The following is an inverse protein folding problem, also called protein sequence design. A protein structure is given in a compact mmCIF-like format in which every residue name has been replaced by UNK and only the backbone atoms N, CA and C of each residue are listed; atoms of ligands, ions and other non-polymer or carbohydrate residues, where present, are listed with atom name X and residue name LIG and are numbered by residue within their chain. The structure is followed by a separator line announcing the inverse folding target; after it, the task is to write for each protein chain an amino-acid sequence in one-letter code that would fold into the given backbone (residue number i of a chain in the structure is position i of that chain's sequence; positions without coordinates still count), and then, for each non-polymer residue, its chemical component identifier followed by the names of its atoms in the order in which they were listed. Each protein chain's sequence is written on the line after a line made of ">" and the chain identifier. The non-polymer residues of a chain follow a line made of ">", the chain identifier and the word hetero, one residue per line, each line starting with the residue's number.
data_IF_520309852774
#
_entry.id   IF_520309852774
#
_cell.length_a   1.000
_cell.length_b   1.000
_cell.length_c   1.000
_cell.angle_alpha   90.00
_cell.angle_beta   90.00
_cell.angle_gamma   90.00
#
_symmetry.space_group_name_H-M   'P 1'
#
loop_
_entity.id
_entity.type
_entity.pdbx_description
1 polymer ?
#
# COMPACT_ATOMS: atom_id res chain seq x y z
N UNK A 1 0.37 17.21 14.91
CA UNK A 1 -0.80 17.85 13.96
C UNK A 1 -2.10 17.03 13.63
N UNK A 2 -1.85 15.98 12.82
CA UNK A 2 -2.79 15.16 12.25
C UNK A 2 -3.30 13.81 13.61
N UNK A 3 -2.92 13.60 14.41
CA UNK A 3 -3.83 12.76 15.50
C UNK A 3 -4.81 13.79 16.10
N UNK A 4 -4.16 15.29 16.85
CA UNK A 4 -5.16 16.31 17.15
C UNK A 4 -6.24 16.50 15.99
N UNK A 5 -5.98 16.71 15.20
CA UNK A 5 -7.34 17.23 13.92
C UNK A 5 -8.25 16.01 13.79
N UNK A 6 -7.56 15.10 13.86
CA UNK A 6 -8.50 13.99 14.00
C UNK A 6 -9.66 13.45 15.51
N UNK A 7 -9.08 13.60 16.10
CA UNK A 7 -9.81 13.69 17.51
C UNK A 7 -11.04 15.24 17.67
N UNK A 8 -10.74 15.72 16.98
CA UNK A 8 -11.53 17.05 17.39
C UNK A 8 -12.67 16.75 15.62
N UNK A 9 -12.02 16.67 14.80
CA UNK A 9 -12.98 16.09 13.92
C UNK A 9 -13.98 14.89 14.02
N UNK A 10 -13.66 13.97 15.18
CA UNK A 10 -14.67 13.10 15.18
C UNK A 10 -15.65 13.62 16.39
N UNK A 11 -15.01 14.31 17.44
CA UNK A 11 -16.02 15.21 18.55
C UNK A 11 -16.71 16.03 17.77
N UNK A 12 -16.48 16.84 16.14
CA UNK A 12 -17.56 17.58 15.68
C UNK A 12 -18.24 16.51 14.94
N UNK A 13 -17.47 15.51 14.46
CA UNK A 13 -18.82 14.64 13.95
C UNK A 13 -20.06 14.01 14.64
N UNK A 14 -19.38 13.70 15.98
CA UNK A 14 -20.47 12.96 17.19
C UNK A 14 -21.46 14.14 17.44
N UNK A 15 -21.17 14.92 17.41
CA UNK A 15 -22.17 16.43 17.70
C UNK A 15 -23.32 16.53 16.72
N UNK A 16 -22.55 16.59 15.68
CA UNK A 16 -23.23 16.67 14.13
C UNK A 16 -24.03 15.13 14.35
N UNK A 17 -23.86 14.06 14.43
CA UNK A 17 -24.67 12.71 14.92
C UNK A 17 -25.75 13.13 15.54
N UNK A 18 -26.16 13.42 16.79
CA UNK A 18 -27.31 13.94 18.21
C UNK A 18 -27.69 14.70 17.33
N UNK A 19 -27.30 15.83 16.45
CA UNK A 19 -28.18 16.84 15.95
C UNK A 19 -29.22 16.00 14.78
N UNK A 20 -28.34 15.51 13.50
CA UNK A 20 -29.50 14.14 12.87
C UNK A 20 -29.96 13.52 13.61
N UNK A 21 -29.72 12.83 14.89
CA UNK A 21 -30.70 11.88 15.24
C UNK A 21 -32.19 12.53 15.70
N UNK A 22 -32.01 13.68 16.65
CA UNK A 22 -33.16 14.23 17.15
C UNK A 22 -33.86 15.42 16.21
N UNK A 23 -33.42 15.36 15.11
CA UNK A 23 -34.24 16.35 14.24
C UNK A 23 -34.27 15.72 12.97
N UNK A 24 -34.78 14.51 12.81
CA UNK A 24 -34.59 13.43 11.86
C UNK A 24 -36.08 13.82 10.79
N UNK A 25 -36.79 14.72 11.27
CA UNK A 25 -38.02 14.89 10.29
C UNK A 25 -38.16 15.81 9.58
N UNK A 26 -37.15 15.64 8.89
CA UNK A 26 -36.84 17.08 8.12
C UNK A 26 -37.28 16.85 6.42
N UNK A 27 -38.08 17.93 6.14
CA UNK A 27 -39.11 18.15 4.85
C UNK A 27 -37.98 17.41 3.38
N UNK A 28 -36.63 18.24 3.37
CA UNK A 28 -35.88 17.58 2.38
C UNK A 28 -35.84 15.87 2.15
N UNK A 29 -36.37 15.67 3.29
CA UNK A 29 -36.49 13.62 3.12
C UNK A 29 -38.10 13.20 2.60
N UNK A 30 -38.59 14.00 2.32
CA UNK A 30 -40.28 13.80 2.44
C UNK A 30 -40.36 14.49 0.61
N UNK A 31 -40.99 13.06 -0.05
CA UNK A 31 -41.60 13.43 -0.93
C UNK A 31 -43.08 14.02 -1.09
N UNK A 32 -43.10 15.66 -1.40
CA UNK A 32 -43.99 15.98 -1.32
C UNK A 32 -45.40 15.74 -2.29
N UNK A 33 -45.11 14.89 -2.99
CA UNK A 33 -46.54 14.02 -3.95
C UNK A 33 -47.21 13.20 -3.19
N UNK A 34 -46.53 12.77 -2.06
CA UNK A 34 -46.98 11.41 -1.42
C UNK A 34 -46.69 11.32 0.51
N UNK A 35 -46.06 12.09 0.74
CA UNK A 35 -45.85 12.62 2.10
C UNK A 35 -45.02 11.60 2.85
N UNK A 36 -44.05 10.66 2.12
CA UNK A 36 -43.12 9.40 2.67
C UNK A 36 -41.88 10.27 2.57
N UNK A 37 -41.16 9.20 3.35
CA UNK A 37 -39.75 9.43 3.23
C UNK A 37 -39.29 8.78 2.29
N UNK A 38 -38.50 9.27 1.03
CA UNK A 38 -37.98 9.22 -0.49
C UNK A 38 -36.75 9.41 -0.67
N UNK A 39 -35.65 8.53 -1.13
CA UNK A 39 -34.31 9.20 -1.47
C UNK A 39 -34.32 9.25 -3.10
N UNK A 40 -33.92 10.02 -4.01
CA UNK A 40 -33.77 9.76 -5.37
C UNK A 40 -31.86 8.98 -5.59
N UNK A 41 -31.95 7.61 -5.25
CA UNK A 41 -30.38 7.21 -5.40
C UNK A 41 -29.85 7.05 -6.11
N UNK A 42 -30.33 7.25 -7.48
CA UNK A 42 -29.71 7.42 -9.20
C UNK A 42 -28.75 8.90 -8.85
N UNK A 43 -29.45 9.70 -8.56
CA UNK A 43 -28.95 11.29 -8.73
C UNK A 43 -28.25 11.70 -7.27
N UNK A 44 -28.30 10.83 -6.15
CA UNK A 44 -27.30 10.72 -4.57
C UNK A 44 -26.15 10.26 -5.37
N UNK A 45 -26.07 8.77 -6.42
CA UNK A 45 -24.58 8.49 -6.50
C UNK A 45 -24.18 9.67 -7.49
N UNK A 46 -24.92 10.27 -8.86
CA UNK A 46 -23.93 11.42 -9.20
C UNK A 46 -23.48 12.09 -8.58
N UNK A 47 -23.90 12.72 -7.44
CA UNK A 47 -23.81 13.71 -6.54
C UNK A 47 -21.93 13.12 -5.97
N UNK A 48 -21.87 12.02 -5.41
CA UNK A 48 -20.97 11.48 -4.55
C UNK A 48 -19.80 11.09 -5.52
N UNK A 49 -20.16 10.88 -6.68
CA UNK A 49 -19.53 10.31 -7.87
C UNK A 49 -18.70 11.53 -8.40
N UNK A 50 -19.53 12.21 -8.46
CA UNK A 50 -18.77 13.63 -9.05
C UNK A 50 -17.61 14.21 -8.11
N UNK A 51 -17.97 14.12 -6.60
CA UNK A 51 -17.86 14.75 -5.62
C UNK A 51 -16.53 14.06 -5.51
N UNK A 52 -16.56 12.57 -5.40
CA UNK A 52 -14.95 10.88 -5.82
C UNK A 52 -14.34 12.08 -6.88
N UNK A 53 -14.79 11.97 -7.90
CA UNK A 53 -13.92 12.37 -9.20
C UNK A 53 -12.90 13.71 -9.06
N UNK A 54 -13.65 15.14 -8.04
CA UNK A 54 -12.98 15.81 -8.27
C UNK A 54 -12.13 16.09 -7.07
N UNK A 55 -12.36 15.35 -5.94
CA UNK A 55 -10.92 14.81 -4.74
C UNK A 55 -9.86 13.60 -5.05
N UNK A 56 -10.49 12.52 -5.87
CA UNK A 56 -9.40 12.21 -6.47
C UNK A 56 -8.18 12.79 -7.73
N UNK A 57 -8.91 13.65 -8.63
CA UNK A 57 -8.01 14.50 -9.26
C UNK A 57 -7.23 15.69 -8.77
N UNK A 58 -7.78 16.57 -7.56
CA UNK A 58 -6.96 16.95 -6.88
C UNK A 58 -6.21 16.52 -6.04
N UNK A 59 -6.05 14.66 -5.19
CA UNK A 59 -5.16 14.29 -5.04
C UNK A 59 -3.78 13.78 -6.22
N UNK A 60 -4.44 13.21 -7.11
CA UNK A 60 -3.55 13.07 -7.70
C UNK A 60 -2.45 14.25 -8.52
N UNK A 61 -3.50 15.41 -8.81
CA UNK A 61 -2.63 16.79 -9.85
C UNK A 61 -2.16 17.31 -8.68
N UNK A 62 -2.56 17.52 -7.43
CA UNK A 62 -2.18 18.56 -6.84
C UNK A 62 -0.46 17.84 -5.85
N UNK A 63 -1.41 16.55 -5.22
CA UNK A 63 -0.60 16.41 -3.43
C UNK A 63 0.53 14.94 -4.31
N UNK A 64 0.05 14.39 -5.06
CA UNK A 64 1.09 13.34 -5.76
C UNK A 64 2.27 14.12 -6.50
N UNK A 65 1.80 14.68 -7.27
CA UNK A 65 3.15 15.15 -8.16
C UNK A 65 3.86 16.31 -7.60
N UNK A 66 3.43 16.86 -6.22
CA UNK A 66 4.17 17.60 -5.44
C UNK A 66 3.77 19.17 -5.85
N UNK A 67 3.04 19.39 -6.68
CA UNK A 67 2.59 20.64 -7.15
C UNK A 67 1.98 21.59 -6.43
N UNK A 68 1.22 20.99 -4.93
CA UNK A 68 0.52 22.09 -4.19
C UNK A 68 0.69 20.94 -2.97
N UNK A 69 1.66 19.68 -2.80
CA UNK A 69 1.50 18.96 -1.82
C UNK A 69 2.59 18.77 -1.57
N UNK A 70 3.52 17.99 -0.42
CA UNK A 70 4.40 17.33 -0.85
C UNK A 70 4.96 16.08 -1.07
N UNK A 71 3.98 15.43 -1.90
CA UNK A 71 4.42 14.53 -3.07
C UNK A 71 3.95 13.48 -2.05
N UNK A 72 4.71 12.02 -2.13
CA UNK A 72 4.49 10.58 -1.75
C UNK A 72 5.96 9.79 -1.39
N UNK A 73 6.03 9.09 -0.76
CA UNK A 73 7.16 8.15 -0.46
C UNK A 73 7.47 7.74 -1.57
N UNK A 74 9.16 7.40 -1.78
CA UNK A 74 9.61 6.68 -2.97
C UNK A 74 11.28 6.50 -2.20
N UNK A 75 11.37 5.29 -2.88
CA UNK A 75 12.60 4.49 -2.63
C UNK A 75 13.29 4.51 -3.44
N UNK A 76 14.55 3.87 -3.50
CA UNK A 76 15.71 3.03 -4.60
C UNK A 76 14.65 1.06 -4.49
N UNK A 77 15.57 0.66 -5.49
CA UNK A 77 14.61 -1.02 -5.15
C UNK A 77 15.16 -1.62 -4.41
N UNK A 78 16.29 -1.45 -3.32
CA UNK A 78 16.94 -1.86 -2.44
C UNK A 78 16.47 -1.32 -0.95
N UNK A 79 15.72 -0.44 -0.87
CA UNK A 79 14.95 0.30 0.82
C UNK A 79 15.85 0.93 0.96
N UNK A 80 16.84 1.61 0.56
CA UNK A 80 18.32 2.29 1.39
C UNK A 80 17.98 3.83 1.68
N UNK A 81 17.31 4.68 0.35
CA UNK A 81 17.55 5.69 0.32
C UNK A 81 15.80 6.53 0.11
N UNK A 82 14.94 6.05 1.13
CA UNK A 82 13.57 6.32 1.00
C UNK A 82 13.53 7.70 1.33
N UNK A 83 12.98 8.36 0.93
CA UNK A 83 11.95 9.80 1.20
C UNK A 83 11.03 10.11 0.47
N UNK A 84 9.92 11.80 0.71
CA UNK A 84 8.93 12.19 0.63
C UNK A 84 9.87 12.63 -0.53
N UNK A 85 8.98 12.62 -2.45
CA UNK A 85 9.16 13.54 -2.97
C UNK A 85 8.06 13.72 -4.41
N UNK A 86 8.24 14.83 -5.05
CA UNK A 86 7.35 14.76 -6.06
C UNK A 86 7.51 13.47 -6.71
N UNK A 87 6.49 13.32 -7.33
CA UNK A 87 6.07 12.27 -8.39
C UNK A 87 5.62 12.51 -9.78
N UNK A 88 6.44 12.43 -11.26
CA UNK A 88 6.27 12.87 -12.34
C UNK A 88 4.94 11.70 -13.19
N UNK A 89 3.84 12.04 -13.64
CA UNK A 89 2.83 10.97 -13.87
C UNK A 89 3.85 10.01 -15.12
N UNK A 90 3.99 9.21 -15.11
CA UNK A 90 3.80 8.07 -16.42
C UNK A 90 2.25 7.78 -17.11
N UNK A 91 2.83 8.05 -18.19
CA UNK A 91 1.52 8.06 -19.29
C UNK A 91 1.51 6.43 -20.04
N UNK A 92 2.80 6.20 -20.00
CA UNK A 92 3.31 4.84 -20.95
C UNK A 92 2.61 3.43 -20.46
N UNK A 93 3.42 2.55 -20.67
CA UNK A 93 2.77 1.34 -20.67
C UNK A 93 3.36 0.59 -19.07
N UNK A 94 4.50 1.64 -18.61
CA UNK A 94 4.85 1.72 -17.55
C UNK A 94 4.27 2.47 -16.45
N UNK A 95 3.74 2.98 -16.58
CA UNK A 95 2.66 3.35 -15.76
C UNK A 95 1.50 2.43 -14.83
N UNK A 96 1.07 0.93 -15.53
CA UNK A 96 0.67 0.00 -15.23
C UNK A 96 1.59 -0.80 -14.40
N UNK A 97 2.76 -0.70 -14.01
CA UNK A 97 3.49 -0.92 -13.60
C UNK A 97 3.19 -0.69 -12.14
N UNK A 98 3.27 -1.82 -10.94
CA UNK A 98 3.03 -1.50 -9.93
C UNK A 98 3.97 -1.26 -9.31
N UNK A 99 5.12 -1.28 -9.72
CA UNK A 99 6.48 -0.54 -8.72
C UNK A 99 6.83 0.56 -9.43
N UNK A 100 6.29 1.21 -10.03
CA UNK A 100 6.49 2.57 -10.91
C UNK A 100 5.80 3.75 -9.99
N UNK A 101 6.20 4.49 -9.39
CA UNK A 101 5.38 5.50 -8.72
C UNK A 101 4.41 6.44 -9.45
N UNK A 102 4.82 6.51 -10.79
CA UNK A 102 4.41 7.67 -11.98
C UNK A 102 3.34 7.03 -12.38
N UNK A 103 2.82 5.79 -12.45
CA UNK A 103 1.32 5.08 -12.36
C UNK A 103 0.29 5.87 -11.35
N UNK A 104 0.63 6.39 -10.06
CA UNK A 104 0.10 5.88 -9.27
C UNK A 104 -0.96 8.08 -9.46
N UNK A 105 0.04 8.97 -10.14
CA UNK A 105 -0.23 10.24 -9.86
C UNK A 105 -0.94 9.85 -11.70
N UNK A 106 -0.80 8.86 -12.82
CA UNK A 106 -1.20 8.84 -13.65
C UNK A 106 -2.53 8.34 -13.50
N UNK A 107 -3.24 7.44 -12.91
CA UNK A 107 -4.26 6.76 -12.51
C UNK A 107 -5.01 7.75 -11.95
N UNK A 108 -4.61 8.52 -10.91
CA UNK A 108 -5.95 9.80 -9.90
C UNK A 108 -6.00 10.69 -10.88
N UNK A 109 -5.35 11.15 -11.73
CA UNK A 109 -5.67 12.13 -12.59
C UNK A 109 -6.80 11.61 -13.58
N UNK A 110 -6.62 10.46 -13.82
CA UNK A 110 -7.35 9.78 -15.11
C UNK A 110 -8.83 9.85 -14.48
N UNK A 111 -8.61 8.67 -13.62
CA UNK A 111 -9.97 8.32 -12.99
C UNK A 111 -10.31 9.37 -12.70
N UNK A 112 -9.90 10.63 -11.45
CA UNK A 112 -10.63 12.09 -11.16
C UNK A 112 -11.33 12.16 -12.20
N UNK A 113 -10.82 12.54 -13.48
CA UNK A 113 -11.05 12.72 -14.77
C UNK A 113 -12.10 11.95 -15.13
N UNK A 114 -11.96 11.19 -15.43
CA UNK A 114 -13.55 10.48 -15.62
C UNK A 114 -14.69 9.91 -14.70
N UNK A 115 -14.18 10.11 -13.27
CA UNK A 115 -15.23 10.26 -12.25
C UNK A 115 -15.88 11.42 -12.09
N UNK A 116 -15.66 12.75 -12.59
CA UNK A 116 -16.44 13.50 -12.96
C UNK A 116 -17.27 13.43 -14.14
N UNK A 117 -16.52 13.28 -14.95
CA UNK A 117 -17.36 12.95 -16.51
C UNK A 117 -18.69 12.20 -16.13
N UNK A 118 -18.41 10.76 -15.24
CA UNK A 118 -19.51 9.93 -14.71
C UNK A 118 -20.37 10.83 -14.16
N UNK A 119 -19.83 11.00 -12.83
CA UNK A 119 -20.72 12.05 -11.95
C UNK A 119 -21.74 13.35 -12.65
N UNK A 120 -21.57 13.72 -13.86
CA UNK A 120 -22.29 14.76 -14.53
C UNK A 120 -23.21 13.67 -15.35
N UNK A 121 -22.67 12.51 -15.84
CA UNK A 121 -23.67 11.73 -16.74
C UNK A 121 -24.81 11.42 -15.70
N UNK A 122 -24.54 10.62 -14.85
CA UNK A 122 -25.70 10.32 -13.65
C UNK A 122 -26.45 11.67 -12.80
N UNK A 123 -26.05 12.70 -13.18
CA UNK A 123 -26.87 13.52 -12.74
C UNK A 123 -27.67 14.23 -13.88
N UNK A 124 -27.72 14.22 -15.12
CA UNK A 124 -28.13 13.98 -16.36
C UNK A 124 -28.98 13.53 -17.16
N UNK A 125 -28.79 12.11 -16.61
CA UNK A 125 -29.65 11.22 -17.10
C UNK A 125 -30.37 9.90 -16.24
N UNK A 126 -31.83 9.87 -15.95
CA UNK A 126 -32.54 8.79 -15.35
C UNK A 126 -32.19 7.77 -16.03
N UNK A 127 -31.84 6.79 -14.96
CA UNK A 127 -31.64 5.22 -15.49
C UNK A 127 -33.09 4.71 -16.60
N UNK A 128 -32.43 3.58 -17.34
CA UNK A 128 -33.29 2.97 -18.25
C UNK A 128 -34.64 2.34 -16.99
N UNK A 129 -35.59 2.08 -17.40
CA UNK A 129 -36.37 1.67 -16.70
C UNK A 129 -36.79 0.02 -16.33
N UNK A 130 -35.53 -0.77 -17.50
CA UNK A 130 -35.49 -2.37 -16.90
C UNK A 130 -34.31 -2.23 -16.08
N UNK A 131 -33.58 -1.40 -15.97
CA UNK A 131 -32.61 -1.30 -14.87
C UNK A 131 -32.94 -1.09 -13.89
N UNK A 132 -33.51 0.20 -13.64
CA UNK A 132 -34.22 0.56 -12.59
C UNK A 132 -34.94 -0.59 -11.87
N UNK A 133 -36.15 -0.93 -12.69
CA UNK A 133 -37.13 -2.69 -11.95
C UNK A 133 -35.75 -3.72 -12.03
N UNK A 134 -34.75 -4.06 -12.31
CA UNK A 134 -34.36 -5.47 -13.00
C UNK A 134 -33.30 -5.59 -11.47
N UNK A 135 -32.66 -4.03 -11.36
CA UNK A 135 -31.66 -4.08 -10.11
C UNK A 135 -32.53 -3.00 -9.03
N UNK A 136 -33.98 -2.93 -8.86
CA UNK A 136 -34.47 -2.63 -7.84
C UNK A 136 -33.62 -1.06 -6.89
N UNK A 137 -34.03 -0.43 -8.16
CA UNK A 137 -33.34 0.95 -7.71
C UNK A 137 -34.12 1.47 -6.61
N UNK A 138 -34.90 1.69 -6.19
CA UNK A 138 -35.80 2.30 -5.17
C UNK A 138 -35.48 1.59 -3.86
N UNK A 139 -35.23 0.40 -3.53
CA UNK A 139 -34.59 -0.17 -2.49
C UNK A 139 -33.16 -0.05 -2.05
N UNK A 140 -32.39 0.65 -1.07
CA UNK A 140 -31.61 1.14 -0.49
C UNK A 140 -30.65 -0.18 -0.59
N UNK A 141 -31.25 -1.33 -0.15
CA UNK A 141 -30.40 -2.60 0.24
C UNK A 141 -29.82 -2.91 -1.23
N UNK A 142 -30.28 -2.41 -2.48
CA UNK A 142 -29.30 -2.67 -3.46
C UNK A 142 -28.02 -2.17 -3.59
N UNK A 143 -27.69 -0.89 -2.78
CA UNK A 143 -26.55 0.07 -3.12
C UNK A 143 -26.00 -0.98 -1.97
N UNK A 144 -26.13 -0.87 -0.40
CA UNK A 144 -25.92 -1.69 0.42
C UNK A 144 -24.92 -2.86 -0.22
N UNK A 145 -25.50 -3.98 -1.09
CA UNK A 145 -25.33 -5.30 -1.53
C UNK A 145 -24.25 -4.94 -2.28
N UNK A 146 -24.42 -3.65 -3.61
CA UNK A 146 -23.54 -3.61 -4.24
C UNK A 146 -22.04 -2.75 -3.92
N UNK A 147 -22.05 -2.34 -2.83
CA UNK A 147 -21.05 -1.30 -2.15
C UNK A 147 -20.38 -2.14 -1.32
N UNK A 148 -21.09 -3.04 -0.46
CA UNK A 148 -19.91 -4.25 0.12
C UNK A 148 -19.21 -5.08 -1.28
N UNK A 149 -19.66 -5.70 -2.25
CA UNK A 149 -18.82 -6.24 -3.01
C UNK A 149 -17.63 -5.50 -3.83
N UNK A 150 -18.13 -3.75 -4.01
CA UNK A 150 -17.00 -3.04 -4.20
C UNK A 150 -15.99 -2.65 -3.02
N UNK A 151 -16.10 -2.59 -2.15
CA UNK A 151 -15.36 -1.98 -0.92
C UNK A 151 -14.52 -4.10 -0.38
N UNK A 152 -15.42 -5.24 -0.60
CA UNK A 152 -14.45 -6.45 -0.76
C UNK A 152 -13.28 -6.73 -1.74
N UNK A 153 -14.04 -6.16 -2.92
CA UNK A 153 -12.98 -5.90 -4.48
C UNK A 153 -11.71 -5.00 -3.75
N UNK A 154 -11.74 -4.17 -3.22
CA UNK A 154 -10.40 -2.79 -2.79
C UNK A 154 -9.88 -4.37 -1.55
N UNK A 155 -10.58 -4.61 -0.87
CA UNK A 155 -9.84 -5.16 0.29
C UNK A 155 -8.91 -6.46 -0.32
N UNK A 156 -9.16 -7.08 -1.46
CA UNK A 156 -8.28 -8.17 -1.99
C UNK A 156 -7.23 -6.99 -3.06
N UNK A 157 -7.21 -6.37 -3.38
CA UNK A 157 -6.18 -5.70 -3.96
C UNK A 157 -5.54 -5.12 -3.26
N UNK A 158 -5.59 -4.76 -1.73
CA UNK A 158 -4.80 -3.83 -1.11
C UNK A 158 -3.94 -4.94 -0.27
N UNK A 159 -4.69 -6.30 0.08
CA UNK A 159 -4.07 -7.38 0.55
C UNK A 159 -3.25 -7.68 -0.07
N UNK A 160 -3.42 -7.88 -1.57
CA UNK A 160 -2.70 -8.14 -2.57
C UNK A 160 -1.19 -7.55 -2.83
N UNK A 161 -1.33 -6.08 -2.87
CA UNK A 161 -0.02 -5.24 -3.22
C UNK A 161 0.73 -5.41 -1.65
N UNK A 162 -0.05 -5.22 -1.03
CA UNK A 162 0.68 -5.43 0.95
C UNK A 162 1.69 -6.67 0.56
N UNK A 163 1.60 -7.88 0.50
CA UNK A 163 1.94 -8.56 0.51
C UNK A 163 3.10 -9.37 -0.23
N UNK A 164 2.35 -8.84 -1.76
CA UNK A 164 3.64 -9.07 -2.97
C UNK A 164 4.36 -7.52 -3.05
N UNK A 165 4.12 -6.42 -2.45
CA UNK A 165 5.17 -5.17 -2.53
C UNK A 165 4.41 -4.58 -4.22
N UNK A 166 4.69 -3.27 -3.72
CA UNK A 166 4.20 -2.24 -4.75
C UNK A 166 4.89 -0.72 -4.22
N UNK A 167 4.93 0.17 -5.33
CA UNK A 167 4.98 1.38 -5.23
C UNK A 167 4.46 2.32 -4.15
N UNK A 168 3.37 1.49 -3.80
CA UNK A 168 2.93 2.26 -2.37
C UNK A 168 3.12 1.38 -1.40
N UNK A 169 3.79 0.53 -0.93
CA UNK A 169 3.92 -0.51 0.03
C UNK A 169 5.38 -0.42 0.05
N UNK A 170 5.98 0.66 0.30
CA UNK A 170 7.49 0.58 0.60
C UNK A 170 8.12 0.19 1.47
N UNK A 171 9.22 -0.91 1.23
CA UNK A 171 9.65 -1.82 2.62
C UNK A 171 10.34 -1.06 3.90
N UNK A 172 10.58 0.44 3.34
CA UNK A 172 11.29 1.22 4.78
C UNK A 172 10.09 1.54 5.46
N UNK A 173 8.77 1.37 5.43
CA UNK A 173 7.58 1.51 6.22
C UNK A 173 6.98 0.74 6.37
N UNK A 174 7.23 -0.94 5.86
CA UNK A 174 6.42 -2.09 6.08
C UNK A 174 7.29 -3.18 5.98
N UNK A 175 8.39 -2.66 6.20
CA UNK A 175 9.12 -4.30 6.13
C UNK A 175 9.51 -5.28 4.80
N UNK A 176 10.41 -5.59 4.90
CA UNK A 176 10.79 -6.55 3.33
C UNK A 176 9.67 -7.72 3.47
N UNK A 177 9.57 -8.35 1.78
CA UNK A 177 8.16 -9.16 1.28
C UNK A 177 9.11 -11.04 1.78
N UNK A 178 8.20 -11.76 1.63
CA UNK A 178 8.72 -12.92 1.70
C UNK A 178 9.53 -13.40 0.88
N UNK A 179 8.83 -12.96 -0.69
CA UNK A 179 9.59 -13.43 -1.78
C UNK A 179 10.91 -12.42 -1.79
N UNK A 180 11.52 -11.79 -1.38
CA UNK A 180 12.72 -11.00 -1.27
C UNK A 180 13.05 -12.14 -0.68
N UNK A 181 13.25 -12.82 0.55
CA UNK A 181 14.02 -13.81 1.21
C UNK A 181 13.81 -15.13 0.41
N UNK A 182 13.19 -15.50 -0.34
CA UNK A 182 12.30 -16.82 -0.75
C UNK A 182 13.75 -17.30 -2.02
N UNK A 183 13.99 -15.73 -2.84
CA UNK A 183 15.12 -15.57 -4.16
C UNK A 183 16.12 -15.23 -3.77
N UNK A 184 16.90 -14.78 -2.14
CA UNK A 184 17.57 -14.34 -2.35
C UNK A 184 18.04 -13.40 -2.73
N UNK A 185 16.90 -11.91 -2.93
CA UNK A 185 16.96 -10.29 -3.23
C UNK A 185 18.38 -9.75 -3.18
N UNK A 186 18.10 -9.52 -1.83
CA UNK A 186 19.45 -8.96 -0.70
C UNK A 186 20.52 -9.28 -1.04
N UNK A 187 20.62 -10.63 -0.67
CA UNK A 187 21.83 -11.23 -1.11
C UNK A 187 22.61 -11.31 -2.22
N UNK A 188 22.01 -11.56 -3.26
CA UNK A 188 22.53 -11.30 -4.95
C UNK A 188 22.90 -9.98 -4.86
N UNK A 189 22.32 -8.97 -4.92
CA UNK A 189 22.64 -7.65 -4.31
C UNK A 189 24.12 -7.23 -3.69
N UNK A 190 24.40 -8.04 -2.26
CA UNK A 190 25.17 -7.92 -1.78
C UNK A 190 26.53 -8.00 -2.54
N UNK A 191 26.18 -9.70 -2.74
CA UNK A 191 27.25 -10.49 -3.45
C UNK A 191 28.20 -9.53 -4.92
N UNK A 192 26.67 -9.04 -5.56
CA UNK A 192 27.27 -8.73 -7.03
C UNK A 192 28.06 -6.98 -6.41
N UNK A 193 27.88 -6.17 -5.23
CA UNK A 193 28.36 -4.95 -4.46
C UNK A 193 30.03 -5.62 -4.25
N UNK A 194 29.89 -6.92 -3.64
CA UNK A 194 31.42 -7.75 -3.54
C UNK A 194 32.18 -7.49 -4.63
N UNK A 195 31.57 -8.54 -5.37
CA UNK A 195 31.84 -8.70 -6.34
C UNK A 195 33.08 -7.31 -7.15
N UNK A 196 32.12 -6.84 -7.28
CA UNK A 196 32.65 -5.25 -7.98
C UNK A 196 33.89 -4.47 -7.08
N UNK A 197 33.94 -4.56 -6.01
CA UNK A 197 35.05 -4.11 -4.97
C UNK A 197 35.99 -5.08 -5.00
N UNK A 198 36.26 -6.16 -5.38
CA UNK A 198 37.21 -7.19 -5.34
C UNK A 198 37.88 -6.99 -7.27
N UNK A 199 36.67 -6.55 -8.29
CA UNK A 199 37.26 -6.46 -9.33
C UNK A 199 38.30 -5.24 -9.57
N UNK A 200 37.63 -3.73 -8.61
CA UNK A 200 38.24 -2.88 -8.12
C UNK A 200 39.92 -3.35 -7.26
N UNK A 201 40.28 -4.36 -7.60
CA UNK A 201 41.63 -5.25 -6.36
C UNK A 201 41.69 -4.75 -5.14
N UNK A 202 40.44 -4.13 -4.35
CA UNK A 202 39.98 -4.19 -3.26
C UNK A 202 40.46 -5.30 -2.46
N UNK A 203 40.42 -5.70 -0.85
CA UNK A 203 40.43 -6.90 -0.27
C UNK A 203 39.30 -7.18 0.33
N UNK A 204 39.10 -8.22 0.48
CA UNK A 204 37.78 -9.17 0.69
C UNK A 204 37.43 -8.23 2.07
N UNK A 205 38.24 -7.89 3.01
CA UNK A 205 37.47 -6.74 4.07
C UNK A 205 37.25 -5.86 3.71
N UNK A 206 38.05 -4.77 2.69
CA UNK A 206 37.66 -3.59 2.45
C UNK A 206 36.10 -3.44 1.94
N UNK A 207 35.67 -4.55 0.92
CA UNK A 207 34.64 -4.95 -0.07
C UNK A 207 33.54 -5.78 1.42
N UNK A 208 33.81 -6.12 1.78
CA UNK A 208 32.98 -6.27 3.12
C UNK A 208 32.44 -4.76 3.89
N UNK A 209 33.54 -4.38 4.38
CA UNK A 209 33.24 -3.21 5.37
C UNK A 209 32.52 -1.80 4.74
N UNK A 210 32.14 -2.01 3.19
CA UNK A 210 31.44 -0.89 2.35
C UNK A 210 30.03 -1.55 1.96
N UNK A 211 29.64 -2.42 2.59
CA UNK A 211 28.45 -3.14 2.73
C UNK A 211 27.24 -2.55 3.95
N UNK A 212 26.19 -1.65 3.49
CA UNK A 212 25.22 -1.30 4.48
C UNK A 212 24.98 -2.13 5.22
N UNK A 213 25.12 -1.10 6.71
CA UNK A 213 24.32 -2.49 7.82
C UNK A 213 23.12 -2.73 6.97
N UNK A 214 22.03 -1.67 6.88
CA UNK A 214 20.79 -1.49 6.59
C UNK A 214 20.88 -2.74 5.75
N UNK A 215 21.15 -2.59 4.77
CA UNK A 215 21.05 -3.93 3.18
C UNK A 215 21.74 -5.40 3.99
N UNK A 216 22.55 -5.02 4.89
CA UNK A 216 22.93 -6.81 5.54
C UNK A 216 21.21 -7.10 6.03
N UNK A 217 20.95 -5.80 7.00
CA UNK A 217 19.99 -6.43 7.79
C UNK A 217 18.54 -6.95 7.02
N UNK A 218 18.33 -6.11 6.11
CA UNK A 218 16.99 -7.00 4.97
C UNK A 218 17.11 -8.69 4.70
N UNK A 219 18.77 -8.76 4.82
CA UNK A 219 19.32 -9.95 4.06
C UNK A 219 18.96 -11.14 5.53
N UNK A 220 18.29 -10.58 6.54
CA UNK A 220 18.11 -11.68 7.38
C UNK A 220 16.43 -12.07 8.04
N UNK A 221 16.32 -13.42 7.95
CA UNK A 221 15.51 -14.54 8.11
C UNK A 221 14.39 -13.66 9.28
N UNK A 222 14.75 -13.17 10.44
CA UNK A 222 13.81 -12.03 11.26
C UNK A 222 13.20 -11.70 11.14
N UNK A 223 13.31 -10.56 9.48
CA UNK A 223 12.36 -9.56 8.98
C UNK A 223 11.62 -10.16 8.11
N UNK A 224 11.80 -11.77 7.88
CA UNK A 224 10.69 -12.24 6.53
C UNK A 224 9.03 -12.24 7.51
N UNK A 225 8.21 -11.54 6.54
CA UNK A 225 6.95 -11.31 7.62
C UNK A 225 6.03 -12.95 7.43
N UNK A 226 7.03 -13.97 6.65
CA UNK A 226 6.29 -15.38 6.63
C UNK A 226 6.74 -16.13 8.06
N UNK A 227 7.12 -14.93 8.89
CA UNK A 227 7.83 -15.88 10.34
C UNK A 227 7.07 -15.92 11.09
N UNK A 228 6.60 -15.18 11.34
CA UNK A 228 5.37 -14.85 12.64
C UNK A 228 4.81 -16.35 13.04
N UNK A 229 3.56 -15.91 14.12
CA UNK A 229 2.68 -16.87 14.30
C UNK A 229 1.41 -16.32 15.10
N UNK A 230 0.02 -16.52 14.36
CA UNK A 230 -0.90 -15.95 14.87
C UNK A 230 -1.16 -15.63 16.47
N UNK A 231 -0.60 -16.24 17.29
CA UNK A 231 -0.94 -15.82 19.06
C UNK A 231 0.78 -15.15 19.08
N UNK A 232 1.46 -14.80 18.36
CA UNK A 232 2.74 -14.01 18.60
C UNK A 232 2.31 -12.61 18.53
N UNK A 233 2.25 -12.08 19.67
CA UNK A 233 1.81 -10.66 19.82
C UNK A 233 2.54 -9.81 20.04
N UNK A 234 2.74 -8.74 19.70
CA UNK A 234 3.11 -7.16 19.81
C UNK A 234 4.50 -7.23 18.80
N UNK A 235 5.44 -6.31 18.76
CA UNK A 235 6.83 -6.08 17.76
C UNK A 235 7.47 -6.98 17.80
N UNK A 236 8.00 -6.97 16.60
CA UNK A 236 9.34 -8.39 16.10
C UNK A 236 10.54 -7.66 17.37
N UNK A 237 10.48 -7.23 17.91
CA UNK A 237 11.72 -6.52 19.01
C UNK A 237 11.30 -7.73 20.22
N UNK A 238 10.25 -7.68 20.40
CA UNK A 238 9.46 -8.50 21.46
C UNK A 238 10.20 -9.93 20.97
N UNK A 239 10.21 -10.70 19.92
CA UNK A 239 10.99 -11.51 19.57
C UNK A 239 12.31 -12.44 19.60
N UNK A 240 12.52 -11.79 18.26
CA UNK A 240 14.58 -11.70 18.42
C UNK A 240 15.10 -10.83 19.13
N UNK A 241 14.89 -9.25 20.00
CA UNK A 241 15.39 -8.23 20.42
C UNK A 241 15.61 -7.57 19.40
N UNK A 242 16.28 -6.11 19.92
CA UNK A 242 16.41 -4.98 19.19
C UNK A 242 17.82 -5.37 18.51
N UNK A 243 18.12 -4.84 17.66
CA UNK A 243 19.40 -5.40 16.50
C UNK A 243 20.25 -3.95 17.39
N UNK A 244 21.82 -4.24 17.27
CA UNK A 244 22.50 -3.39 17.89
C UNK A 244 23.50 -3.33 17.12
N UNK A 245 24.28 -4.02 16.38
CA UNK A 245 24.80 -3.39 14.95
C UNK A 245 24.99 -4.93 14.44
N UNK A 246 26.12 -5.05 13.11
CA UNK A 246 26.46 -5.88 12.40
C UNK A 246 27.71 -6.72 12.24
N UNK A 247 27.67 -7.95 12.34
CA UNK A 247 29.09 -8.66 13.35
C UNK A 247 30.01 -8.72 12.11
N UNK A 248 29.47 -8.67 11.08
CA UNK A 248 30.71 -8.48 9.41
C UNK A 248 29.66 -9.80 8.90
N UNK A 249 30.62 -10.13 8.15
CA UNK A 249 29.72 -11.49 7.07
C UNK A 249 30.81 -12.75 7.51
N UNK A 250 30.40 -14.08 8.11
CA UNK A 250 31.30 -15.43 8.35
C UNK A 250 31.34 -15.80 6.76
N UNK A 251 33.32 -16.38 6.74
CA UNK A 251 33.50 -16.93 6.06
C UNK A 251 33.93 -18.48 6.55
N UNK A 252 33.21 -19.47 6.18
CA UNK A 252 33.51 -20.85 6.51
C UNK A 252 34.49 -21.56 5.49
N UNK A 253 35.69 -22.13 6.28
CA UNK A 253 36.38 -22.58 5.54
C UNK A 253 36.99 -24.26 6.46
N UNK A 254 37.04 -25.17 5.18
CA UNK A 254 37.56 -26.90 5.68
C UNK A 254 39.25 -26.58 5.69
N UNK A 255 39.65 -27.57 6.56
CA UNK A 255 40.80 -27.84 6.51
C UNK A 255 41.58 -28.16 5.67
N UNK A 256 41.16 -28.11 4.13
CA UNK A 256 42.05 -27.70 2.91
C UNK A 256 42.02 -26.78 2.35
N UNK A 257 41.42 -25.70 3.37
CA UNK A 257 40.56 -24.22 3.06
C UNK A 257 40.03 -23.89 1.66
N UNK A 258 39.33 -24.79 1.16
CA UNK A 258 38.41 -24.54 0.67
C UNK A 258 36.84 -23.97 1.70
N UNK A 259 36.15 -22.72 0.49
CA UNK A 259 35.03 -22.17 1.08
C UNK A 259 34.21 -22.95 1.21
N UNK A 260 33.01 -22.67 2.14
CA UNK A 260 31.83 -23.59 2.47
C UNK A 260 31.01 -22.38 2.52
N UNK A 261 29.58 -23.16 2.40
CA UNK A 261 28.40 -22.26 2.56
C UNK A 261 27.13 -23.07 3.34
N UNK A 262 27.22 -22.18 4.54
CA UNK A 262 25.72 -22.90 4.98
C UNK A 262 24.20 -22.97 4.70
N UNK A 263 23.83 -23.73 4.31
CA UNK A 263 22.57 -24.02 3.80
C UNK A 263 20.98 -23.02 4.27
N UNK A 264 20.75 -22.15 3.42
CA UNK A 264 19.60 -21.18 4.48
C UNK A 264 18.34 -21.88 4.85
N UNK A 265 17.93 -21.53 5.82
CA UNK A 265 16.34 -22.02 6.19
C UNK A 265 14.94 -21.20 5.64
N UNK A 266 14.47 -22.35 4.47
CA UNK A 266 13.68 -22.07 3.78
C UNK A 266 12.29 -21.23 5.34
N UNK A 267 11.63 -20.46 4.15
CA UNK A 267 10.39 -20.16 4.82
C UNK A 267 9.59 -20.96 5.45
N UNK A 268 9.38 -22.25 4.90
CA UNK A 268 8.26 -22.81 5.56
C UNK A 268 8.57 -23.67 7.00
N UNK A 269 9.95 -23.59 6.84
CA UNK A 269 10.57 -24.09 8.09
C UNK A 269 10.22 -23.54 9.68
N UNK A 270 10.29 -24.52 10.31
CA UNK A 270 10.35 -23.43 11.88
C UNK A 270 11.99 -23.96 12.60
N UNK A 271 11.96 -25.18 12.19
CA UNK A 271 13.65 -25.62 12.24
C UNK A 271 14.45 -26.35 11.27
N UNK A 272 15.49 -25.90 10.92
CA UNK A 272 16.29 -26.43 10.19
C UNK A 272 18.09 -26.84 10.21
N UNK A 273 18.19 -28.03 9.51
CA UNK A 273 19.44 -28.07 10.20
C UNK A 273 20.84 -27.47 9.44
N UNK A 274 21.81 -28.02 10.14
CA UNK A 274 22.98 -26.94 9.78
C UNK A 274 23.87 -27.91 8.74
N UNK A 275 23.82 -27.44 7.46
CA UNK A 275 24.50 -28.37 6.33
C UNK A 275 25.65 -27.22 5.57
N UNK A 276 26.84 -27.70 5.58
CA UNK A 276 27.62 -26.97 4.84
C UNK A 276 27.98 -27.33 3.50
N UNK A 277 27.72 -26.50 2.69
CA UNK A 277 28.13 -27.24 1.14
C UNK A 277 29.41 -26.73 0.43
#
# INVERSE_FOLDING_TARGET
>A
GVAGAHIVFSGLCFLAAIWHWVYWDLEIFTDERTGKPSLDLPKIFGIHLFLSGVACFGFGAFHVTGLYGPGIWVSDPYGLTGRVQSVNPAWGVEGFDPFVPGGIASHHIAAGTLGILAGLFHLSVRPPQRLYKGLRMGNIETVLSSSIAAVFFAAFVVAGTMWYGSATTPIELFGPTRYQWDQGYFQQEIYRRIGAGLAENQSLSEAWSKIPEKLAFYDYIGNNPAKGGLFRAGSMDNGDGIAVGWLGHPIFRDKEGRELFVRRMPTFFETFPVVLV
#
